data_IF_128342984581
#
_entry.id   IF_128342984581
#
_cell.length_a   1.000
_cell.length_b   1.000
_cell.length_c   1.000
_cell.angle_alpha   90.00
_cell.angle_beta   90.00
_cell.angle_gamma   90.00
#
_symmetry.space_group_name_H-M   'P 1'
#
loop_
_entity.id
_entity.type
_entity.pdbx_description
1 polymer ?
#
# COMPACT_ATOMS: atom_id res chain seq x y z
N UNK A 1 0.30 -29.20 -14.76
CA UNK A 1 0.08 -27.48 -15.42
C UNK A 1 -0.48 -27.16 -16.19
N UNK A 2 -0.77 -27.95 -17.69
CA UNK A 2 -0.95 -27.00 -18.73
C UNK A 2 -2.46 -27.04 -18.97
N UNK A 3 -3.26 -27.73 -17.88
CA UNK A 3 -4.55 -27.63 -18.14
C UNK A 3 -5.36 -26.12 -17.55
N UNK A 4 -4.80 -25.87 -16.55
CA UNK A 4 -4.88 -24.72 -15.52
C UNK A 4 -4.46 -23.21 -16.30
N UNK A 5 -3.37 -23.32 -17.40
CA UNK A 5 -3.04 -22.29 -18.12
C UNK A 5 -3.95 -22.04 -19.22
N UNK A 6 -4.33 -23.56 -19.76
CA UNK A 6 -5.09 -23.07 -21.17
C UNK A 6 -6.45 -22.71 -20.88
N UNK A 7 -7.38 -22.91 -19.41
CA UNK A 7 -8.01 -22.30 -18.63
C UNK A 7 -7.85 -21.31 -18.31
N UNK A 8 -6.76 -20.32 -18.13
CA UNK A 8 -6.92 -19.21 -18.00
C UNK A 8 -6.53 -18.27 -19.26
N UNK A 9 -6.25 -19.02 -20.08
CA UNK A 9 -6.15 -18.22 -21.58
C UNK A 9 -7.36 -18.35 -22.32
N UNK A 10 -8.15 -18.87 -22.08
CA UNK A 10 -9.98 -19.14 -22.75
C UNK A 10 -10.48 -18.19 -21.59
N UNK A 11 -10.38 -17.25 -20.96
CA UNK A 11 -11.10 -16.51 -19.74
C UNK A 11 -12.14 -17.48 -18.85
N UNK A 12 -11.82 -18.76 -19.14
CA UNK A 12 -12.67 -19.37 -18.15
C UNK A 12 -12.55 -19.43 -16.59
N UNK A 13 -11.46 -19.33 -16.13
CA UNK A 13 -11.33 -18.96 -15.31
C UNK A 13 -10.36 -17.58 -14.42
N UNK A 14 -10.70 -16.61 -14.18
CA UNK A 14 -10.44 -15.84 -13.44
C UNK A 14 -9.55 -15.95 -12.05
N UNK A 15 -8.43 -15.68 -11.77
CA UNK A 15 -7.63 -15.31 -10.44
C UNK A 15 -7.27 -14.11 -9.70
N UNK A 16 -8.07 -14.05 -8.16
CA UNK A 16 -7.99 -12.78 -7.63
C UNK A 16 -7.08 -12.72 -6.78
N UNK A 17 -5.93 -11.54 -6.97
CA UNK A 17 -5.71 -11.12 -6.17
C UNK A 17 -6.34 -10.94 -4.63
N UNK A 18 -6.85 -11.46 -3.63
CA UNK A 18 -7.79 -10.56 -2.56
C UNK A 18 -6.63 -9.63 -1.87
N UNK A 19 -5.76 -10.03 -1.59
CA UNK A 19 -4.59 -9.36 -0.79
C UNK A 19 -4.50 -7.44 -1.45
N UNK A 20 -4.10 -8.01 -2.92
CA UNK A 20 -4.26 -6.19 -3.59
C UNK A 20 -5.48 -5.72 -4.04
N UNK A 21 -6.52 -6.47 -3.94
CA UNK A 21 -8.34 -6.17 -4.03
C UNK A 21 -8.25 -5.19 -2.25
N UNK A 22 -7.68 -6.11 -1.53
CA UNK A 22 -8.01 -5.44 0.04
C UNK A 22 -7.29 -3.58 0.57
N UNK A 23 -6.39 -4.07 -0.07
CA UNK A 23 -5.48 -2.74 -0.26
C UNK A 23 -6.05 -1.90 -1.12
N UNK A 24 -6.75 -1.67 -1.93
CA UNK A 24 -6.98 -0.82 -3.46
C UNK A 24 -7.42 -0.04 -2.96
N UNK A 25 -8.63 0.72 -1.83
CA UNK A 25 -8.62 1.47 -1.61
C UNK A 25 -8.21 2.67 -1.01
N UNK A 26 -7.35 2.22 0.39
CA UNK A 26 -6.30 2.54 0.86
C UNK A 26 -4.96 3.43 0.09
N UNK A 27 -4.35 2.49 -1.65
CA UNK A 27 -3.81 2.81 -2.04
C UNK A 27 -4.59 4.24 -3.80
N UNK A 28 -5.71 3.67 -3.61
CA UNK A 28 -6.65 5.37 -4.79
C UNK A 28 -6.98 6.15 -3.34
N UNK A 29 -6.83 6.31 -2.78
CA UNK A 29 -7.22 7.38 -1.48
C UNK A 29 -6.32 8.60 -1.51
N UNK A 30 -6.02 9.53 -2.11
CA UNK A 30 -5.32 10.70 -1.85
C UNK A 30 -4.79 10.71 -0.64
N UNK A 31 -5.57 10.96 0.41
CA UNK A 31 -5.71 11.33 1.74
C UNK A 31 -4.37 10.49 2.33
N UNK A 32 -4.55 9.04 2.03
CA UNK A 32 -3.39 7.90 2.27
C UNK A 32 -2.46 7.68 2.05
N UNK A 33 -1.58 8.58 0.85
CA UNK A 33 -0.60 8.35 0.46
C UNK A 33 0.31 8.83 0.93
N UNK A 34 1.63 8.01 0.58
CA UNK A 34 2.93 8.77 1.57
C UNK A 34 3.21 10.34 1.46
N UNK A 35 2.83 11.03 0.55
CA UNK A 35 3.18 12.05 0.47
C UNK A 35 2.48 13.43 1.31
N UNK A 36 1.24 13.03 1.63
CA UNK A 36 0.65 13.43 3.23
C UNK A 36 1.47 13.99 4.26
N UNK A 37 2.18 13.04 4.57
CA UNK A 37 2.90 12.57 5.82
C UNK A 37 4.17 13.45 5.67
N UNK A 38 5.03 13.59 5.02
CA UNK A 38 6.45 13.91 5.08
C UNK A 38 6.56 15.72 4.62
N UNK A 39 5.49 16.28 4.97
CA UNK A 39 5.41 18.21 5.04
C UNK A 39 6.21 18.56 3.79
N UNK A 40 5.26 18.52 2.22
CA UNK A 40 6.27 18.42 1.04
C UNK A 40 6.37 20.23 1.38
N UNK A 41 7.40 20.49 0.92
CA UNK A 41 7.96 21.76 0.00
C UNK A 41 7.13 22.34 -1.41
N UNK A 42 5.98 22.43 -1.53
CA UNK A 42 5.40 23.07 -2.57
C UNK A 42 6.13 24.23 -3.76
N UNK A 43 6.96 24.58 -3.31
CA UNK A 43 7.60 25.88 -4.23
C UNK A 43 8.83 24.96 -4.61
N UNK A 44 9.58 23.83 -4.09
CA UNK A 44 10.38 23.04 -4.93
C UNK A 44 10.11 21.89 -5.04
N UNK A 45 8.72 21.32 -4.50
CA UNK A 45 8.52 20.15 -4.68
C UNK A 45 9.18 19.10 -4.33
N UNK A 46 9.53 19.16 -3.23
CA UNK A 46 10.73 17.90 -1.85
C UNK A 46 10.18 17.63 -1.02
N UNK A 47 9.92 16.47 -0.31
CA UNK A 47 9.70 16.23 0.97
C UNK A 47 10.69 17.19 2.28
N UNK A 48 10.51 17.59 2.80
CA UNK A 48 10.89 18.06 4.26
C UNK A 48 11.58 16.88 5.19
N UNK A 49 10.58 15.94 5.40
CA UNK A 49 10.40 15.35 6.52
C UNK A 49 10.46 13.44 6.00
N UNK A 50 11.29 12.58 7.05
CA UNK A 50 11.35 11.38 6.11
C UNK A 50 9.87 10.75 6.25
N UNK A 51 9.39 9.84 5.68
CA UNK A 51 8.10 9.10 5.96
C UNK A 51 8.21 7.84 6.47
N UNK A 52 7.93 7.96 7.79
CA UNK A 52 8.05 5.95 8.45
C UNK A 52 7.13 5.61 9.05
N UNK A 53 6.57 4.64 8.85
CA UNK A 53 5.44 3.13 8.85
C UNK A 53 6.04 2.23 9.51
N UNK A 54 5.08 1.68 10.34
CA UNK A 54 4.57 0.42 11.11
C UNK A 54 4.06 -0.36 10.37
N UNK A 55 4.51 -1.82 10.16
CA UNK A 55 3.21 -2.93 9.40
C UNK A 55 3.18 -4.27 10.66
N UNK A 56 1.94 -4.29 11.41
CA UNK A 56 1.87 -5.46 12.15
C UNK A 56 1.08 -6.73 10.99
N UNK A 57 1.87 -7.66 11.61
CA UNK A 57 1.45 -8.81 10.51
C UNK A 57 1.64 -8.55 8.69
N UNK A 58 2.90 -9.14 8.79
CA UNK A 58 3.28 -9.38 7.25
C UNK A 58 2.67 -10.48 6.56
N UNK A 59 1.48 -10.98 6.28
CA UNK A 59 0.89 -11.98 5.45
C UNK A 59 1.35 -11.12 4.54
N UNK A 60 0.08 -12.07 3.24
CA UNK A 60 0.04 -11.16 2.26
C UNK A 60 -0.46 -10.06 1.48
N UNK A 61 -1.57 -9.64 2.65
CA UNK A 61 -2.15 -8.15 2.76
C UNK A 61 -0.87 -7.13 3.31
N UNK A 62 -0.02 -7.43 4.25
CA UNK A 62 0.69 -6.31 5.21
C UNK A 62 1.99 -6.37 3.84
N UNK A 63 2.52 -7.57 2.99
CA UNK A 63 3.17 -7.74 1.91
C UNK A 63 3.05 -6.27 0.63
N UNK A 64 1.49 -6.64 0.57
CA UNK A 64 0.91 -5.23 -0.54
C UNK A 64 0.95 -4.50 0.06
N UNK A 65 0.40 -3.56 1.29
CA UNK A 65 0.35 -2.32 1.96
C UNK A 65 1.66 -2.03 1.80
N UNK A 66 3.16 -2.97 2.38
CA UNK A 66 4.55 -2.53 2.47
C UNK A 66 4.51 -1.99 0.98
N UNK A 67 4.70 -2.77 -0.51
CA UNK A 67 4.96 -2.46 -1.65
C UNK A 67 4.27 -1.12 -1.76
N UNK A 68 2.98 -1.17 -1.48
CA UNK A 68 2.42 0.61 -2.01
C UNK A 68 2.85 1.80 -1.54
N UNK A 69 3.53 1.42 0.68
CA UNK A 69 4.06 2.34 1.11
C UNK A 69 5.18 2.39 0.48
N UNK A 70 6.01 1.62 0.08
CA UNK A 70 7.39 1.35 -0.62
C UNK A 70 7.72 2.18 -2.02
N UNK A 71 6.47 1.86 -2.84
CA UNK A 71 6.55 2.60 -4.03
C UNK A 71 5.96 3.80 -3.82
N UNK A 72 5.14 4.55 -3.39
CA UNK A 72 4.90 5.70 -2.93
C UNK A 72 5.75 6.97 -2.43
N UNK A 73 6.23 6.36 -1.47
CA UNK A 73 7.80 7.18 -0.75
C UNK A 73 8.96 7.42 -1.59
N UNK A 74 9.01 6.75 -2.87
CA UNK A 74 10.10 7.15 -3.67
C UNK A 74 9.88 8.49 -4.44
N UNK A 75 10.30 9.73 -3.72
CA UNK A 75 10.01 11.11 -3.86
C UNK A 75 11.25 11.86 -3.69
N UNK A 76 11.56 12.77 -4.29
CA UNK A 76 12.69 13.82 -3.75
C UNK A 76 12.65 14.65 -2.14
N UNK A 77 13.71 14.14 -1.62
CA UNK A 77 13.54 14.72 -0.12
C UNK A 77 14.63 16.02 0.01
N UNK A 78 14.41 16.46 0.60
CA UNK A 78 15.30 17.38 1.18
C UNK A 78 17.14 16.80 1.50
N UNK A 79 18.09 17.69 0.85
CA UNK A 79 19.86 16.44 1.49
C UNK A 79 20.07 16.25 2.43
N UNK A 80 19.75 16.73 3.53
CA UNK A 80 19.99 16.21 4.64
C UNK A 80 18.91 15.24 5.31
N UNK A 81 18.33 14.50 4.52
CA UNK A 81 17.58 13.37 5.03
C UNK A 81 18.25 12.07 4.55
N UNK A 82 18.83 11.75 5.11
CA UNK A 82 19.69 10.66 5.17
C UNK A 82 19.02 9.33 4.87
N UNK A 83 17.93 8.90 5.68
CA UNK A 83 16.99 7.69 5.35
C UNK A 83 15.31 8.22 5.07
N UNK A 84 15.09 8.52 4.06
CA UNK A 84 14.30 8.91 3.17
C UNK A 84 13.14 8.35 3.65
N UNK A 85 12.79 6.99 3.76
CA UNK A 85 11.72 5.43 4.16
C UNK A 85 12.25 5.13 4.89
N UNK A 86 11.62 4.70 6.42
CA UNK A 86 11.63 3.71 7.21
C UNK A 86 10.93 2.78 7.40
N UNK A 87 11.40 1.96 7.38
CA UNK A 87 9.67 1.04 7.95
C UNK A 87 9.88 -0.49 8.69
N UNK A 88 9.00 -0.48 9.68
CA UNK A 88 9.20 -1.31 10.73
C UNK A 88 8.36 -2.42 10.59
N UNK A 89 8.43 -3.52 10.45
CA UNK A 89 7.64 -4.75 10.27
C UNK A 89 7.86 -5.55 11.86
N UNK A 90 6.38 -5.46 12.06
CA UNK A 90 6.26 -6.85 13.26
C UNK A 90 5.37 -8.16 13.05
N UNK A 91 5.97 -9.25 12.74
CA UNK A 91 5.62 -10.67 12.52
C UNK A 91 6.32 -11.81 13.27
N UNK A 92 5.54 -13.07 13.86
CA UNK A 92 6.37 -13.59 14.57
C UNK A 92 7.36 -14.40 13.28
N UNK A 93 6.94 -14.38 12.12
CA UNK A 93 7.76 -14.73 11.13
C UNK A 93 8.34 -14.22 10.72
N UNK A 94 8.70 -12.82 11.02
CA UNK A 94 9.66 -11.41 10.29
C UNK A 94 10.56 -11.91 9.52
N UNK A 95 11.78 -13.12 10.24
CA UNK A 95 12.76 -13.35 9.22
C UNK A 95 12.67 -14.28 8.24
N UNK A 96 11.81 -15.01 8.04
CA UNK A 96 11.56 -15.80 7.24
C UNK A 96 10.72 -15.04 5.89
N UNK A 97 9.34 -14.32 6.71
CA UNK A 97 8.81 -13.40 5.34
C UNK A 97 9.90 -12.24 4.72
N UNK A 98 10.98 -11.44 5.50
CA UNK A 98 12.26 -11.17 4.99
C UNK A 98 12.55 -11.88 4.01
N UNK A 99 13.16 -12.51 3.93
CA UNK A 99 13.41 -13.80 2.76
C UNK A 99 13.26 -13.70 1.39
N UNK A 100 11.71 -13.83 2.41
CA UNK A 100 11.26 -14.14 0.94
C UNK A 100 10.48 -12.81 -0.01
N UNK A 101 10.33 -11.71 0.57
CA UNK A 101 10.49 -10.95 0.50
C UNK A 101 11.34 -10.39 -0.70
N UNK A 102 12.63 -10.58 -0.42
CA UNK A 102 14.15 -10.09 -0.92
C UNK A 102 14.17 -11.28 -1.99
N UNK A 103 13.94 -12.01 -1.96
CA UNK A 103 13.39 -13.45 -2.94
C UNK A 103 12.61 -12.92 -4.11
N UNK A 104 11.64 -12.28 -4.02
CA UNK A 104 10.78 -11.76 -4.71
C UNK A 104 10.77 -10.59 -5.35
N UNK A 105 11.88 -9.51 -4.83
CA UNK A 105 11.61 -7.97 -4.68
C UNK A 105 12.86 -7.75 -4.96
N UNK A 106 14.05 -8.57 -5.03
CA UNK A 106 15.76 -8.55 -5.22
C UNK A 106 16.32 -7.04 -5.05
N UNK A 107 15.49 -5.91 -6.09
CA UNK A 107 16.05 -4.57 -5.35
C UNK A 107 15.72 -4.20 -4.29
N UNK A 108 14.80 -4.36 -3.27
CA UNK A 108 14.92 -3.84 -2.05
C UNK A 108 16.11 -3.88 -1.42
N UNK A 109 16.91 -5.20 -1.38
CA UNK A 109 18.30 -5.33 -1.14
C UNK A 109 19.18 -4.25 -0.19
N UNK A 110 18.92 -3.04 -1.38
CA UNK A 110 19.73 -2.01 -1.28
C UNK A 110 18.68 -0.75 -0.11
N UNK A 111 18.13 -1.10 0.01
CA UNK A 111 17.57 0.03 1.11
C UNK A 111 17.02 -0.71 2.69
N UNK A 112 18.01 -2.27 2.75
CA UNK A 112 17.83 -2.96 3.81
C UNK A 112 18.12 -2.18 4.97
N UNK A 113 18.67 -1.33 5.37
CA UNK A 113 19.20 -0.94 6.51
C UNK A 113 17.43 0.11 6.85
N UNK A 114 16.69 0.83 5.93
CA UNK A 114 15.41 1.37 5.74
C UNK A 114 14.51 0.55 6.77
N UNK A 115 14.63 -0.75 6.68
CA UNK A 115 13.49 -2.11 6.48
C UNK A 115 14.20 -2.74 8.19
N UNK A 116 13.11 -2.42 9.43
CA UNK A 116 13.50 -3.50 10.26
C UNK A 116 12.36 -4.48 10.90
N UNK A 117 13.04 -5.19 10.11
CA UNK A 117 12.16 -6.93 10.78
C UNK A 117 12.24 -7.42 11.94
N UNK A 118 10.97 -7.12 13.00
CA UNK A 118 10.88 -7.72 14.14
C UNK A 118 10.19 -9.05 14.43
N UNK A 119 10.78 -9.51 15.09
CA UNK A 119 10.32 -10.92 14.78
C UNK A 119 10.00 -11.28 16.47
N UNK A 120 8.27 -11.22 16.59
CA UNK A 120 7.74 -11.38 17.73
C UNK A 120 5.76 -10.63 17.89
N UNK A 121 5.68 -10.55 19.06
CA UNK A 121 4.37 -10.34 18.92
C UNK A 121 4.14 -8.73 19.43
N UNK A 122 3.05 -7.86 19.20
CA UNK A 122 3.07 -6.36 19.70
C UNK A 122 3.21 -6.27 21.03
N UNK A 123 3.34 -7.58 21.90
CA UNK A 123 3.35 -6.98 23.49
C UNK A 123 4.66 -7.62 23.72
N UNK A 124 6.04 -7.73 22.92
CA UNK A 124 7.21 -8.06 23.28
C UNK A 124 7.76 -6.97 22.83
N UNK A 125 7.02 -5.71 22.25
CA UNK A 125 7.84 -4.73 21.92
C UNK A 125 7.24 -3.21 23.23
N UNK A 126 6.58 -3.52 24.01
CA UNK A 126 5.99 -2.61 25.32
C UNK A 126 7.45 -1.02 25.10
N UNK A 127 8.39 -1.33 25.36
CA UNK A 127 9.01 -0.28 25.11
C UNK A 127 9.52 0.48 23.99
N UNK A 128 9.62 -0.47 23.26
CA UNK A 128 10.15 0.32 21.40
C UNK A 128 8.79 1.29 20.93
N UNK A 129 7.42 0.50 21.56
CA UNK A 129 6.37 1.22 21.39
C UNK A 129 6.38 2.51 20.95
N UNK A 130 6.21 3.21 22.74
CA UNK A 130 6.47 4.44 22.81
C UNK A 130 7.48 5.06 22.27
N UNK A 131 8.86 4.18 21.84
CA UNK A 131 9.46 5.37 21.12
C UNK A 131 8.81 5.34 19.56
N UNK A 132 8.36 4.36 19.05
CA UNK A 132 7.78 4.37 17.80
C UNK A 132 6.72 5.04 17.34
N UNK A 133 5.50 5.29 18.29
CA UNK A 133 4.57 6.35 18.17
C UNK A 133 4.25 7.17 18.11
N UNK A 134 5.80 7.95 18.87
CA UNK A 134 5.87 9.11 18.47
C UNK A 134 6.55 9.66 17.59
N UNK A 135 7.15 8.63 16.76
CA UNK A 135 7.50 9.28 15.29
C UNK A 135 6.57 8.87 14.13
N UNK A 136 6.14 7.61 13.98
CA UNK A 136 5.67 7.38 13.17
C UNK A 136 4.54 7.83 12.36
N UNK A 137 4.55 7.84 10.79
CA UNK A 137 2.86 8.59 10.68
C UNK A 137 2.50 8.10 10.38
N UNK A 138 2.47 6.75 10.21
CA UNK A 138 1.27 5.84 9.27
C UNK A 138 1.80 4.30 10.27
N UNK A 139 0.49 3.52 11.04
CA UNK A 139 0.64 1.93 10.75
C UNK A 139 0.02 1.44 10.37
N UNK A 140 -0.16 0.18 10.41
CA UNK A 140 -0.92 -0.79 9.56
C UNK A 140 -1.05 -2.28 10.18
N UNK A 141 -2.31 -2.55 10.96
CA UNK A 141 -2.66 -3.73 11.63
C UNK A 141 -3.24 -4.73 10.66
N UNK A 142 -2.48 -5.69 9.95
CA UNK A 142 -2.41 -6.51 9.21
C UNK A 142 -2.72 -7.75 9.35
N UNK A 143 -3.11 -8.22 10.61
CA UNK A 143 -3.23 -9.56 11.17
C UNK A 143 -4.14 -10.89 10.54
N UNK A 144 -4.46 -11.74 10.38
CA UNK A 144 -5.42 -12.62 10.58
C UNK A 144 -7.29 -12.38 11.45
N UNK A 145 -6.45 -11.70 12.49
CA UNK A 145 -7.92 -11.58 13.11
C UNK A 145 -8.82 -9.78 13.04
N UNK A 146 -9.62 -10.20 12.30
CA UNK A 146 -10.17 -8.55 12.11
C UNK A 146 -10.49 -7.86 13.52
N UNK A 147 -11.01 -8.63 14.66
CA UNK A 147 -11.25 -8.45 16.09
C UNK A 147 -9.94 -7.74 16.58
N UNK A 148 -8.73 -8.83 16.60
CA UNK A 148 -7.71 -8.04 17.11
C UNK A 148 -6.93 -7.17 16.48
N UNK A 149 -7.45 -6.97 15.23
CA UNK A 149 -6.79 -5.78 14.47
C UNK A 149 -7.36 -4.50 15.00
N UNK A 150 -8.75 -4.70 15.11
CA UNK A 150 -9.68 -3.59 15.86
C UNK A 150 -8.99 -3.12 17.59
N UNK A 151 -8.65 -3.95 17.77
CA UNK A 151 -8.75 -3.69 19.66
C UNK A 151 -7.23 -3.16 19.78
N UNK A 152 -6.14 -3.82 18.69
CA UNK A 152 -4.67 -3.58 18.45
C UNK A 152 -4.56 -1.87 18.28
N UNK A 153 -5.50 -1.48 17.07
CA UNK A 153 -6.03 -0.24 16.14
C UNK A 153 -6.59 0.77 17.55
N UNK A 154 -7.08 0.14 18.12
CA UNK A 154 -7.95 1.26 19.36
C UNK A 154 -6.71 1.52 20.74
N UNK A 155 -5.73 0.42 20.86
CA UNK A 155 -5.25 0.51 21.88
C UNK A 155 -4.32 1.34 21.51
N UNK A 156 -3.25 1.53 20.26
CA UNK A 156 -2.45 2.57 19.50
C UNK A 156 -3.05 3.71 19.17
N UNK A 157 -4.09 4.19 18.96
CA UNK A 157 -4.82 5.18 19.24
C UNK A 157 -5.00 5.93 20.10
N UNK A 158 -5.31 5.16 21.19
CA UNK A 158 -5.01 5.95 23.18
C UNK A 158 -3.83 5.94 23.17
N UNK A 159 -3.27 5.34 22.62
CA UNK A 159 -1.41 5.65 23.18
C UNK A 159 -0.89 6.48 22.40
N UNK A 160 -1.23 7.17 21.07
CA UNK A 160 -0.73 8.36 20.49
C UNK A 160 -1.80 9.22 20.92
N UNK A 161 -2.85 9.36 21.47
CA UNK A 161 -3.23 10.49 22.30
C UNK A 161 -2.35 10.85 23.69
N UNK A 162 -1.96 9.58 24.09
CA UNK A 162 -1.44 10.03 25.34
C UNK A 162 0.32 10.68 24.89
N UNK A 163 0.88 10.00 24.35
CA UNK A 163 2.37 10.03 23.62
C UNK A 163 2.66 10.93 22.71
N UNK A 164 1.65 11.69 22.04
CA UNK A 164 2.24 11.99 20.68
C UNK A 164 2.09 13.64 20.85
N UNK A 165 2.55 14.74 20.91
CA UNK A 165 2.52 16.02 20.15
C UNK A 165 1.64 16.37 19.66
N UNK A 166 0.71 17.14 19.69
CA UNK A 166 -0.12 17.98 19.66
C UNK A 166 -0.18 18.79 17.82
N UNK A 167 0.70 18.85 17.28
CA UNK A 167 1.52 18.74 16.12
C UNK A 167 1.29 18.06 14.57
N UNK A 168 1.77 16.89 15.47
CA UNK A 168 1.67 15.44 14.46
C UNK A 168 0.38 15.04 14.29
N UNK A 169 0.33 14.34 13.04
CA UNK A 169 -0.49 12.79 12.66
C UNK A 169 -0.21 12.04 12.59
N UNK A 170 -1.31 11.06 12.85
CA UNK A 170 -1.20 9.61 12.46
C UNK A 170 -2.38 8.73 12.24
N UNK A 171 -2.07 7.91 11.24
CA UNK A 171 -3.45 7.36 10.46
C UNK A 171 -2.75 5.88 11.20
N UNK A 172 -3.85 5.18 11.32
CA UNK A 172 -3.97 3.91 11.97
C UNK A 172 -5.08 3.17 10.97
N UNK A 173 -4.43 2.05 10.25
CA UNK A 173 -5.03 1.32 9.40
C UNK A 173 -5.42 -0.02 9.71
N UNK A 174 -6.13 -0.75 9.67
CA UNK A 174 -6.92 -1.87 10.14
C UNK A 174 -7.88 -2.96 9.59
N UNK A 175 -6.68 -3.64 8.93
CA UNK A 175 -7.40 -4.87 8.47
C UNK A 175 -8.88 -5.59 8.74
N UNK A 176 -10.29 -5.26 8.35
CA UNK A 176 -11.33 -6.14 8.99
C UNK A 176 -12.04 -6.33 8.01
N UNK A 177 -11.73 -7.88 7.49
CA UNK A 177 -12.53 -8.51 7.06
C UNK A 177 -13.42 -9.11 6.52
N UNK A 178 -14.50 -8.90 8.20
CA UNK A 178 -15.80 -9.37 8.30
C UNK A 178 -16.91 -8.15 8.31
N UNK A 179 -17.39 -8.44 7.23
CA UNK A 179 -18.35 -7.24 7.08
C UNK A 179 -19.25 -6.52 8.30
N UNK A 180 -19.74 -7.23 9.80
CA UNK A 180 -20.40 -7.01 10.68
C UNK A 180 -19.44 -6.24 11.69
N UNK A 181 -18.12 -6.78 11.73
CA UNK A 181 -17.04 -5.67 12.20
C UNK A 181 -16.54 -4.82 12.01
N UNK A 182 -16.36 -4.76 10.13
CA UNK A 182 -16.14 -3.53 9.43
C UNK A 182 -17.00 -2.42 9.72
N UNK A 183 -18.46 -2.23 9.55
CA UNK A 183 -19.30 -1.84 10.37
C UNK A 183 -19.21 -1.24 11.74
N UNK A 184 -19.11 -1.75 12.55
CA UNK A 184 -18.61 -1.50 13.40
C UNK A 184 -17.43 -0.55 14.01
N UNK A 185 -16.24 -1.41 13.21
CA UNK A 185 -14.99 0.01 13.20
C UNK A 185 -15.13 1.03 12.23
N UNK A 186 -16.30 0.99 11.55
CA UNK A 186 -16.13 2.28 10.85
C UNK A 186 -17.08 3.55 11.75
N UNK A 187 -18.03 2.90 12.60
CA UNK A 187 -18.52 3.56 13.13
C UNK A 187 -17.78 4.21 14.53
N UNK A 188 -17.06 3.19 14.93
CA UNK A 188 -16.09 3.63 16.45
C UNK A 188 -15.33 4.58 15.24
N UNK A 189 -14.51 4.27 14.35
CA UNK A 189 -13.59 5.34 13.65
C UNK A 189 -14.45 6.76 13.00
N UNK A 190 -15.74 6.56 12.58
CA UNK A 190 -16.44 8.07 12.60
C UNK A 190 -16.46 8.78 13.88
N UNK A 191 -16.94 8.04 14.77
CA UNK A 191 -16.89 8.54 16.64
C UNK A 191 -15.56 9.42 16.72
N UNK A 192 -14.59 8.72 17.18
CA UNK A 192 -13.07 9.18 17.09
C UNK A 192 -12.98 10.67 16.26
N UNK A 193 -13.22 10.59 14.73
CA UNK A 193 -13.10 11.33 13.56
C UNK A 193 -14.21 12.92 14.62
N UNK A 194 -15.36 12.63 14.67
CA UNK A 194 -16.63 13.59 14.72
C UNK A 194 -15.52 14.26 16.39
N UNK A 195 -14.88 13.76 17.11
CA UNK A 195 -15.04 14.60 18.38
C UNK A 195 -13.72 14.86 18.28
N UNK A 196 -12.41 14.68 17.87
CA UNK A 196 -11.21 15.26 17.88
C UNK A 196 -11.50 16.24 16.79
N UNK A 197 -12.19 16.74 15.42
CA UNK A 197 -12.23 17.98 15.06
C UNK A 197 -12.84 19.15 15.75
N UNK A 198 -12.80 19.58 17.16
CA UNK A 198 -12.99 20.60 17.75
C UNK A 198 -11.89 21.68 17.81
N UNK A 199 -11.80 22.19 16.47
CA UNK A 199 -11.22 23.42 16.29
C UNK A 199 -10.27 23.73 15.60
N UNK A 200 -10.06 22.72 14.62
CA UNK A 200 -9.02 23.01 13.37
C UNK A 200 -9.29 22.49 11.99
N UNK A 201 -9.59 23.96 11.16
CA UNK A 201 -9.49 24.17 9.96
C UNK A 201 -8.83 23.13 9.25
N UNK A 202 -8.31 21.98 9.24
CA UNK A 202 -7.28 21.65 8.24
C UNK A 202 -8.06 19.76 8.51
N UNK A 203 -7.56 20.01 6.86
CA UNK A 203 -8.29 18.67 5.97
C UNK A 203 -7.62 17.44 6.68
N UNK A 204 -6.74 17.16 7.25
CA UNK A 204 -5.91 16.14 7.95
C UNK A 204 -6.25 16.00 9.58
N UNK A 205 -6.78 14.59 9.89
CA UNK A 205 -7.50 14.22 11.38
C UNK A 205 -5.94 14.14 11.85
N UNK A 206 -5.75 14.86 13.40
CA UNK A 206 -4.44 14.54 14.39
C UNK A 206 -4.53 13.12 14.51
N UNK A 207 -5.34 12.38 14.44
CA UNK A 207 -4.94 10.73 14.93
C UNK A 207 -6.36 10.37 14.22
N UNK A 208 -6.08 9.23 13.62
CA UNK A 208 -7.80 8.32 12.61
C UNK A 208 -7.08 7.02 12.72
N UNK A 209 -8.59 6.48 13.04
CA UNK A 209 -8.23 4.61 12.91
C UNK A 209 -8.85 4.91 11.33
N UNK A 210 -8.69 4.02 10.53
CA UNK A 210 -9.29 3.66 9.26
C UNK A 210 -9.28 2.12 9.39
N UNK A 211 -10.84 1.44 9.30
CA UNK A 211 -10.77 0.35 8.41
C UNK A 211 -10.78 0.08 7.17
N UNK A 212 -10.34 -0.84 6.48
CA UNK A 212 -9.94 -1.54 4.95
C UNK A 212 -10.28 -2.99 5.15
N UNK A 213 -10.00 -3.58 3.53
CA UNK A 213 -10.41 -4.87 3.25
C UNK A 213 -11.52 -5.29 3.33
N UNK A 214 -12.45 -4.53 3.43
CA UNK A 214 -13.98 -5.33 3.13
C UNK A 214 -14.55 -6.32 2.41
N UNK A 215 -14.60 -7.71 3.25
CA UNK A 215 -15.08 -8.45 2.16
C UNK A 215 -15.84 -8.27 0.76
N UNK A 216 -17.10 -7.65 1.00
CA UNK A 216 -17.99 -7.29 0.18
C UNK A 216 -17.34 -6.86 -1.13
N UNK A 217 -16.31 -5.33 -1.01
CA UNK A 217 -16.08 -4.30 -1.55
C UNK A 217 -14.84 -5.29 -2.53
N UNK A 218 -14.07 -6.24 -1.66
CA UNK A 218 -12.95 -7.01 -2.62
C UNK A 218 -13.75 -8.03 -3.65
N UNK A 219 -15.15 -8.29 -3.39
CA UNK A 219 -15.84 -9.63 -3.95
C UNK A 219 -16.90 -8.27 -4.56
N UNK A 220 -16.57 -7.30 -4.99
CA UNK A 220 -17.82 -6.67 -5.73
C UNK A 220 -17.60 -6.93 -7.13
N UNK A 221 -18.67 -6.76 -8.10
CA UNK A 221 -18.92 -6.69 -9.80
C UNK A 221 -17.75 -6.07 -10.10
N UNK A 222 -17.43 -4.67 -10.11
CA UNK A 222 -16.44 -3.67 -10.31
C UNK A 222 -15.32 -4.49 -10.31
N UNK A 223 -14.51 -5.29 -8.96
CA UNK A 223 -13.34 -5.71 -9.08
C UNK A 223 -12.98 -6.75 -9.48
N UNK A 224 -14.46 -7.69 -9.69
CA UNK A 224 -14.12 -9.06 -10.01
C UNK A 224 -14.57 -9.54 -11.35
N UNK A 225 -15.58 -8.41 -11.81
CA UNK A 225 -16.14 -8.46 -13.44
C UNK A 225 -15.64 -7.63 -14.55
N UNK A 226 -15.39 -6.29 -13.65
CA UNK A 226 -15.60 -5.21 -14.63
C UNK A 226 -13.60 -5.03 -14.88
N UNK A 227 -13.34 -6.02 -13.90
CA UNK A 227 -11.72 -5.27 -13.62
C UNK A 227 -11.39 -3.56 -14.19
N UNK A 228 -11.91 -2.66 -13.35
CA UNK A 228 -11.81 -1.78 -12.86
C UNK A 228 -10.50 -1.13 -13.18
N UNK A 229 -9.40 -1.95 -12.60
CA UNK A 229 -7.91 -1.49 -12.19
C UNK A 229 -7.38 -1.69 -14.00
N UNK A 230 -7.92 -2.65 -14.76
CA UNK A 230 -7.56 -2.95 -15.84
C UNK A 230 -7.56 -1.66 -17.15
N UNK A 231 -9.14 -1.68 -17.18
CA UNK A 231 -9.15 -0.69 -17.90
C UNK A 231 -8.75 0.83 -17.39
N UNK A 232 -8.38 1.30 -16.19
CA UNK A 232 -7.93 2.30 -16.03
C UNK A 232 -6.30 2.49 -16.09
N UNK A 233 -5.71 1.17 -16.33
CA UNK A 233 -4.31 0.84 -17.01
C UNK A 233 -4.30 1.08 -18.53
N UNK A 234 -5.69 0.55 -19.14
CA UNK A 234 -5.36 0.64 -20.30
C UNK A 234 -5.74 2.00 -20.44
N UNK A 235 -6.24 3.03 -20.41
CA UNK A 235 -6.58 4.50 -20.19
C UNK A 235 -5.13 5.04 -20.14
N UNK A 236 -4.86 4.90 -19.16
CA UNK A 236 -2.93 5.15 -19.02
C UNK A 236 -2.47 5.50 -20.36
N UNK A 237 -2.55 3.44 -20.63
CA UNK A 237 -1.39 3.13 -21.78
C UNK A 237 -1.39 4.13 -23.16
N UNK A 238 -3.18 4.01 -23.42
CA UNK A 238 -3.48 4.67 -24.37
C UNK A 238 -3.20 6.66 -24.58
N UNK A 239 -3.30 7.22 -22.89
CA UNK A 239 -2.86 8.60 -23.27
C UNK A 239 -1.17 8.83 -23.11
N UNK A 240 -0.48 8.15 -22.65
CA UNK A 240 0.79 7.79 -23.13
C UNK A 240 0.83 7.62 -24.61
N UNK A 241 0.71 6.63 -25.02
CA UNK A 241 0.68 6.40 -26.47
C UNK A 241 0.68 7.70 -27.19
N UNK A 242 -0.57 8.57 -26.98
CA UNK A 242 -0.72 9.64 -27.48
C UNK A 242 0.15 10.42 -27.49
N UNK A 243 0.59 10.30 -26.09
CA UNK A 243 1.47 11.90 -25.97
C UNK A 243 2.89 11.20 -26.81
N UNK A 244 3.34 10.25 -26.60
CA UNK A 244 4.48 9.74 -27.08
C UNK A 244 4.57 9.72 -28.71
N UNK A 245 3.29 9.58 -29.46
CA UNK A 245 3.34 9.85 -31.02
C UNK A 245 3.27 11.43 -31.16
N UNK A 246 2.46 12.05 -30.41
CA UNK A 246 2.82 13.81 -30.13
C UNK A 246 4.28 14.57 -30.29
N UNK A 247 4.72 13.78 -29.31
CA UNK A 247 6.47 14.18 -29.14
C UNK A 247 7.48 14.21 -30.10
N UNK A 248 7.45 12.26 -30.84
CA UNK A 248 8.45 12.58 -31.47
C UNK A 248 8.07 11.61 -32.57
N UNK A 249 6.74 12.96 -33.32
CA UNK A 249 6.39 12.53 -34.90
C UNK A 249 6.35 11.08 -35.30
N UNK A 250 6.11 10.00 -34.08
CA UNK A 250 5.90 8.37 -35.10
C UNK A 250 4.70 8.50 -35.86
N UNK A 251 4.82 8.08 -36.94
CA UNK A 251 3.59 7.51 -37.00
C UNK A 251 3.18 5.79 -37.08
N UNK A 252 2.37 5.78 -36.26
CA UNK A 252 2.26 4.75 -35.69
C UNK A 252 0.51 4.18 -36.70
N UNK A 253 0.51 3.53 -37.55
CA UNK A 253 -0.65 2.50 -37.92
C UNK A 253 -1.58 1.56 -37.20
N UNK A 254 -0.95 1.27 -35.86
CA UNK A 254 -1.22 0.65 -34.96
C UNK A 254 -2.49 0.78 -34.11
N UNK A 255 -3.62 0.04 -34.35
CA UNK A 255 -4.60 0.14 -33.11
C UNK A 255 -4.15 0.09 -31.85
N UNK A 256 -4.30 0.58 -30.47
CA UNK A 256 -3.82 0.71 -29.34
C UNK A 256 -4.03 -0.68 -28.56
N UNK A 257 -5.06 -0.99 -28.90
CA UNK A 257 -5.86 -2.06 -28.14
C UNK A 257 -5.32 -3.02 -28.62
N UNK A 258 -4.96 -3.35 -29.93
CA UNK A 258 -4.21 -4.71 -30.25
C UNK A 258 -2.86 -4.46 -29.89
N UNK A 259 -1.68 -3.75 -29.69
CA UNK A 259 -0.64 -2.86 -28.88
C UNK A 259 -0.45 -3.50 -27.61
N UNK A 260 -2.03 -3.50 -26.78
CA UNK A 260 -1.61 -3.58 -25.35
C UNK A 260 -1.99 -5.41 -25.47
N UNK A 261 -2.86 -5.81 -26.05
CA UNK A 261 -3.06 -7.08 -26.36
C UNK A 261 -1.54 -8.12 -26.73
N UNK A 262 -1.12 -7.50 -27.52
CA UNK A 262 -0.02 -8.07 -27.72
C UNK A 262 1.07 -7.93 -26.64
N UNK A 263 1.17 -7.22 -25.85
CA UNK A 263 2.10 -6.62 -24.82
C UNK A 263 1.90 -7.50 -23.59
N UNK A 264 0.71 -7.76 -23.84
CA UNK A 264 0.19 -8.11 -22.60
C UNK A 264 0.50 -9.94 -22.79
N UNK A 265 -0.40 -10.19 -23.78
CA UNK A 265 0.38 -11.50 -24.41
C UNK A 265 2.05 -12.22 -24.07
N UNK A 266 2.93 -11.12 -24.65
CA UNK A 266 4.73 -11.58 -24.57
C UNK A 266 4.93 -11.12 -22.96
N UNK A 267 4.02 -10.42 -22.44
CA UNK A 267 4.28 -10.29 -20.64
C UNK A 267 3.74 -11.62 -20.22
N UNK A 268 2.92 -12.05 -20.68
CA UNK A 268 2.37 -13.53 -19.91
C UNK A 268 3.36 -14.36 -20.43
N UNK A 269 3.78 -14.92 -21.29
CA UNK A 269 4.70 -15.90 -22.10
C UNK A 269 5.69 -15.26 -21.78
N UNK A 270 6.40 -14.28 -21.43
CA UNK A 270 7.80 -14.04 -20.84
C UNK A 270 7.86 -14.90 -19.33
N UNK A 271 7.06 -13.80 -18.25
CA UNK A 271 6.65 -14.43 -17.04
C UNK A 271 6.62 -16.09 -16.77
N UNK A 272 5.83 -16.72 -17.62
CA UNK A 272 5.41 -17.89 -17.94
C UNK A 272 7.33 -19.19 -17.99
N UNK A 273 7.69 -18.24 -19.12
CA UNK A 273 9.24 -18.82 -19.41
C UNK A 273 10.54 -19.00 -18.69
N UNK A 274 10.13 -17.84 -17.28
CA UNK A 274 10.94 -17.58 -16.35
C UNK A 274 11.85 -16.43 -17.20
N UNK A 275 11.92 -15.92 -17.60
CA UNK A 275 12.65 -14.87 -18.20
C UNK A 275 12.71 -13.46 -18.55
N UNK A 276 11.28 -13.20 -17.31
CA UNK A 276 11.13 -11.56 -17.53
C UNK A 276 12.38 -11.29 -17.12
N UNK A 277 13.26 -10.44 -17.60
CA UNK A 277 14.11 -9.52 -16.57
C UNK A 277 13.48 -7.92 -16.93
N UNK A 278 12.98 -7.69 -16.06
CA UNK A 278 12.16 -6.38 -16.14
C UNK A 278 13.42 -5.65 -15.86
N UNK A 279 13.93 -4.41 -17.12
CA UNK A 279 14.86 -3.85 -16.76
C UNK A 279 14.11 -2.06 -16.42
N UNK A 280 14.98 -1.58 -15.90
CA UNK A 280 15.24 -0.77 -15.03
C UNK A 280 14.70 0.68 -15.93
N UNK A 281 14.22 0.65 -17.24
CA UNK A 281 13.88 1.32 -18.14
C UNK A 281 12.07 1.41 -18.51
N UNK A 282 11.74 0.19 -17.95
CA UNK A 282 10.32 -0.12 -18.18
C UNK A 282 8.94 0.76 -17.17
N UNK A 283 9.61 1.20 -16.10
CA UNK A 283 9.28 1.04 -14.77
C UNK A 283 8.75 2.75 -14.69
#
# INVERSE_FOLDING_TARGET
RSGITQLLTTERIRVIDTASLSVKDIRENALYQPVRYVKPDTTLGIATKPFKAVIIGFGDTGQELFKFLYEFSAMVYAKDISTPFECFIIDPKAKVLEQELLSKCPGIRHDKDSLHFMCGRTEDFSREWEALIKEVDYIAVCTNSSEGNLSLGMQLLDMAYRLRDADKTLSIFTGIYDTVKFANASYIADYYRQHTTQGAQTELFRFELVPFGKREDIFSYANVLQEETIERAKSFHYEYQKTKLYKYGGKTEQDPEKEWTKRAEEFMQEGMSGKAKITQQEI
#
